data_IF_209310975993
#
_entry.id   IF_209310975993
#
_cell.length_a   1.000
_cell.length_b   1.000
_cell.length_c   1.000
_cell.angle_alpha   90.00
_cell.angle_beta   90.00
_cell.angle_gamma   90.00
#
_symmetry.space_group_name_H-M   'P 1'
#
loop_
_entity.id
_entity.type
_entity.pdbx_description
1 polymer ?
#
# COMPACT_ATOMS: atom_id res chain seq x y z
N UNK A 1 22.48 -13.34 1.49
CA UNK A 1 21.62 -14.37 2.11
C UNK A 1 20.27 -13.50 2.72
N UNK A 2 19.38 -14.34 3.06
CA UNK A 2 18.30 -13.61 3.69
C UNK A 2 18.44 -12.88 5.15
N UNK A 3 19.72 -14.33 5.76
CA UNK A 3 20.36 -13.75 6.96
C UNK A 3 20.96 -12.23 6.89
N UNK A 4 21.49 -11.70 6.18
CA UNK A 4 22.44 -10.45 5.73
C UNK A 4 21.13 -9.11 6.08
N UNK A 5 20.21 -9.70 5.57
CA UNK A 5 19.26 -8.40 5.52
C UNK A 5 18.35 -8.22 6.64
N UNK A 6 18.42 -9.09 7.47
CA UNK A 6 17.84 -9.65 9.05
C UNK A 6 18.67 -8.90 9.75
N UNK A 7 20.31 -8.94 10.16
CA UNK A 7 20.86 -8.54 10.90
C UNK A 7 20.95 -6.94 10.61
N UNK A 8 20.88 -6.59 9.59
CA UNK A 8 20.98 -5.10 8.66
C UNK A 8 19.60 -4.31 9.21
N UNK A 9 18.53 -5.01 8.89
CA UNK A 9 17.20 -4.29 9.22
C UNK A 9 17.16 -4.32 10.57
N UNK A 10 17.88 -5.23 11.20
CA UNK A 10 17.55 -5.05 13.41
C UNK A 10 18.45 -3.80 14.10
N UNK A 11 19.31 -3.36 13.14
CA UNK A 11 20.17 -2.80 12.90
C UNK A 11 19.73 -1.42 13.16
N UNK A 12 19.33 -0.87 11.69
CA UNK A 12 18.22 0.10 11.52
C UNK A 12 16.95 0.28 12.38
N UNK A 13 16.70 -0.82 13.02
CA UNK A 13 15.48 -0.76 13.42
C UNK A 13 15.89 -0.20 14.79
N UNK A 14 17.00 -0.89 15.41
CA UNK A 14 17.64 -0.19 16.52
C UNK A 14 17.82 0.66 16.64
N UNK A 15 19.08 0.91 15.82
CA UNK A 15 19.24 2.80 15.35
C UNK A 15 18.14 3.38 15.38
N UNK A 16 17.24 3.39 14.76
CA UNK A 16 15.87 4.37 14.47
C UNK A 16 15.03 4.35 15.51
N UNK A 17 14.92 3.66 16.51
CA UNK A 17 14.31 3.51 17.70
C UNK A 17 15.34 4.57 19.11
N UNK A 18 16.84 4.33 18.91
CA UNK A 18 17.39 5.32 19.83
C UNK A 18 17.91 6.25 19.17
N UNK A 19 17.75 6.90 18.03
CA UNK A 19 17.55 7.80 17.27
C UNK A 19 16.50 8.58 16.93
N UNK A 20 15.30 8.22 17.57
CA UNK A 20 14.15 8.56 17.58
C UNK A 20 14.18 9.79 18.70
N UNK A 21 15.21 10.80 18.82
CA UNK A 21 15.47 12.08 19.96
C UNK A 21 14.64 12.88 19.25
N UNK A 22 13.75 13.13 18.77
CA UNK A 22 12.61 14.23 17.94
C UNK A 22 12.11 13.26 16.57
N UNK A 23 12.65 12.93 15.81
CA UNK A 23 12.44 11.94 14.56
C UNK A 23 11.43 11.68 14.34
N UNK A 24 10.36 12.19 13.68
CA UNK A 24 8.66 11.16 13.25
C UNK A 24 9.48 9.95 12.20
N UNK A 25 9.33 8.80 12.61
CA UNK A 25 9.89 7.71 11.64
C UNK A 25 8.16 7.44 11.27
N UNK A 26 7.68 6.92 10.35
CA UNK A 26 6.67 6.38 9.55
C UNK A 26 6.46 4.94 10.09
N UNK A 27 5.19 5.41 11.04
CA UNK A 27 4.67 3.27 11.26
C UNK A 27 4.77 2.72 10.03
N UNK A 28 4.31 3.06 8.77
CA UNK A 28 4.64 2.24 7.53
C UNK A 28 6.06 1.74 7.30
N UNK A 29 7.17 2.65 7.66
CA UNK A 29 8.08 1.86 7.88
C UNK A 29 8.90 1.00 8.68
N UNK A 30 8.02 1.23 9.77
CA UNK A 30 8.46 0.06 11.07
C UNK A 30 7.68 -0.89 10.37
N UNK A 31 6.54 -1.26 9.90
CA UNK A 31 6.02 -1.65 9.63
C UNK A 31 6.72 -2.99 8.16
N UNK A 32 7.45 -2.37 7.46
CA UNK A 32 8.59 -2.93 6.36
C UNK A 32 9.98 -3.77 6.86
N UNK A 33 10.07 -2.83 7.97
CA UNK A 33 11.38 -3.26 8.86
C UNK A 33 10.82 -4.90 9.53
N UNK A 34 10.06 -4.62 10.11
CA UNK A 34 9.25 -5.83 10.99
C UNK A 34 8.66 -6.98 9.73
N UNK A 35 8.75 -6.29 8.86
CA UNK A 35 8.04 -7.70 7.35
C UNK A 35 9.49 -8.39 7.35
N UNK A 36 10.31 -7.42 6.79
CA UNK A 36 11.44 -8.18 6.69
C UNK A 36 12.64 -8.79 7.56
N UNK A 37 12.00 -8.49 8.93
CA UNK A 37 12.80 -9.62 10.10
C UNK A 37 11.99 -10.93 9.90
N UNK A 38 10.85 -10.97 9.39
CA UNK A 38 9.55 -12.27 9.40
C UNK A 38 8.62 -12.03 10.28
N UNK A 39 8.87 -10.70 11.47
CA UNK A 39 8.02 -10.56 12.71
C UNK A 39 6.77 -10.18 12.21
N UNK A 40 5.91 -10.94 11.67
CA UNK A 40 4.79 -10.68 11.05
C UNK A 40 3.73 -9.85 12.31
N UNK A 41 3.51 -10.31 13.07
CA UNK A 41 3.04 -9.63 14.53
C UNK A 41 3.11 -8.06 14.89
N UNK A 42 4.33 -7.88 14.93
CA UNK A 42 4.87 -6.43 15.17
C UNK A 42 4.68 -5.86 13.35
N UNK A 43 4.94 -6.05 12.35
CA UNK A 43 4.59 -5.56 11.26
C UNK A 43 3.03 -5.53 11.13
N UNK A 44 2.16 -6.20 11.92
CA UNK A 44 0.65 -6.15 11.70
C UNK A 44 0.20 -4.57 12.39
N UNK A 45 0.65 -4.97 13.76
CA UNK A 45 0.64 -3.69 15.03
C UNK A 45 0.64 -2.42 14.20
N UNK A 46 2.37 -2.17 13.40
CA UNK A 46 2.55 -1.19 13.13
C UNK A 46 1.85 -0.66 11.59
N UNK A 47 1.57 -1.58 11.11
CA UNK A 47 0.32 -1.42 9.99
C UNK A 47 -1.11 -0.55 10.14
N UNK A 48 -1.52 -1.31 11.87
CA UNK A 48 -2.94 -0.98 11.82
C UNK A 48 -3.04 0.76 12.65
N UNK A 49 -1.34 0.68 13.27
CA UNK A 49 -1.28 2.46 13.51
C UNK A 49 -1.26 3.52 12.08
N UNK A 50 0.16 2.96 11.75
CA UNK A 50 -0.22 3.83 9.96
C UNK A 50 -1.20 4.14 9.52
N UNK A 51 -2.15 3.35 9.60
CA UNK A 51 -3.64 3.17 9.46
C UNK A 51 -4.82 4.81 10.01
N UNK A 52 -4.43 4.23 11.07
CA UNK A 52 -5.05 5.00 12.47
C UNK A 52 -4.30 6.63 11.90
N UNK A 53 -2.90 6.86 12.04
CA UNK A 53 -2.20 8.14 11.63
C UNK A 53 -2.52 8.45 10.10
N UNK A 54 -3.23 7.74 9.22
CA UNK A 54 -3.08 8.01 7.78
C UNK A 54 -2.00 8.28 7.28
N UNK A 55 -1.32 7.35 7.52
CA UNK A 55 0.31 7.60 7.06
C UNK A 55 0.45 7.21 5.46
N UNK A 56 1.26 8.57 5.11
CA UNK A 56 0.93 9.16 3.58
C UNK A 56 2.08 7.58 3.02
N UNK A 57 2.91 6.98 3.55
CA UNK A 57 3.75 6.00 3.08
C UNK A 57 3.03 4.48 2.82
N UNK A 58 1.72 4.45 3.35
CA UNK A 58 0.78 3.23 2.80
C UNK A 58 0.61 3.53 1.39
N UNK A 59 0.42 4.21 0.47
CA UNK A 59 0.40 4.32 -0.60
C UNK A 59 1.59 3.06 -1.46
N UNK A 60 2.31 3.14 -0.82
CA UNK A 60 3.19 2.16 -1.39
C UNK A 60 2.90 0.49 -0.88
N UNK A 61 2.46 0.37 -0.45
CA UNK A 61 2.38 -1.29 0.85
C UNK A 61 2.04 -2.07 0.08
N UNK A 62 1.07 -1.65 -1.30
CA UNK A 62 0.90 -2.83 -2.28
C UNK A 62 2.28 -3.25 -3.28
N UNK A 63 3.21 -2.31 -3.39
CA UNK A 63 4.14 -2.46 -4.44
C UNK A 63 5.52 -2.54 -3.52
N UNK A 64 6.12 -2.50 -2.45
CA UNK A 64 7.07 -2.99 -1.43
C UNK A 64 7.38 -4.01 -1.35
N UNK A 65 8.83 -4.70 -1.98
CA UNK A 65 9.70 -5.65 -1.60
C UNK A 65 8.91 -6.50 -0.38
N UNK A 66 9.68 -5.57 0.27
CA UNK A 66 9.60 -5.71 2.37
C UNK A 66 8.13 -6.33 2.09
N UNK A 67 7.17 -6.02 1.63
CA UNK A 67 5.62 -6.47 1.76
C UNK A 67 5.20 -7.48 1.55
N UNK A 68 6.11 -8.86 0.48
CA UNK A 68 5.88 -9.64 -0.02
C UNK A 68 5.47 -11.22 1.25
N UNK A 69 6.52 -10.55 2.52
CA UNK A 69 6.49 -11.90 3.77
C UNK A 69 4.81 -11.82 4.15
N UNK A 70 4.30 -10.42 4.25
CA UNK A 70 2.84 -10.04 4.33
C UNK A 70 1.69 -10.62 3.20
N UNK A 71 2.04 -10.17 1.99
CA UNK A 71 1.28 -10.52 0.95
C UNK A 71 0.31 -12.08 1.21
N UNK A 72 1.40 -13.16 2.08
CA UNK A 72 0.94 -14.50 2.04
C UNK A 72 -0.07 -14.46 3.35
N UNK A 73 -0.32 -13.62 4.12
CA UNK A 73 -1.10 -13.80 5.41
C UNK A 73 -2.30 -12.96 5.01
N UNK A 74 -3.50 -13.57 5.32
CA UNK A 74 -5.01 -13.45 4.73
C UNK A 74 -5.29 -11.95 5.67
N UNK A 75 -4.94 -11.53 7.04
CA UNK A 75 -4.52 -10.43 7.33
C UNK A 75 -4.71 -9.31 6.36
N UNK A 76 -3.57 -9.60 5.61
CA UNK A 76 -2.81 -8.47 4.55
C UNK A 76 -4.07 -8.20 3.36
N UNK A 77 -4.90 -9.09 2.95
CA UNK A 77 -5.94 -9.06 2.39
C UNK A 77 -7.31 -8.70 2.89
N UNK A 78 -7.26 -8.35 3.94
CA UNK A 78 -8.47 -7.88 4.69
C UNK A 78 -7.93 -6.51 4.88
N UNK A 79 -6.61 -5.92 5.14
CA UNK A 79 -6.33 -4.55 5.40
C UNK A 79 -6.37 -3.64 4.08
N UNK A 80 -6.06 -4.57 2.86
CA UNK A 80 -5.97 -3.78 1.72
C UNK A 80 -7.95 -3.49 1.23
N UNK A 81 -8.68 -4.55 1.77
CA UNK A 81 -9.93 -4.08 0.99
C UNK A 81 -10.10 -2.99 2.32
N UNK A 82 -9.56 -2.84 3.64
CA UNK A 82 -9.85 -1.83 4.75
C UNK A 82 -9.75 -0.29 4.18
N UNK A 83 -8.56 -0.34 3.20
CA UNK A 83 -8.08 1.08 2.64
C UNK A 83 -8.94 1.64 1.45
N UNK A 84 -9.82 0.68 0.99
CA UNK A 84 -10.80 1.05 0.38
C UNK A 84 -9.94 2.11 -1.11
N UNK A 85 -8.96 1.40 -1.47
CA UNK A 85 -8.26 1.75 -2.86
C UNK A 85 -9.69 1.96 -4.05
N UNK A 86 -9.38 3.62 -4.49
CA UNK A 86 -10.36 3.01 -5.67
C UNK A 86 -9.90 1.95 -6.95
N UNK A 87 -10.45 0.87 -7.00
CA UNK A 87 -10.95 0.21 -8.22
C UNK A 87 -10.43 1.15 -9.17
N UNK A 88 -9.02 1.21 -10.25
CA UNK A 88 -8.21 1.60 -10.93
C UNK A 88 -9.38 1.03 -12.46
N UNK A 89 -10.55 1.77 -12.32
CA UNK A 89 -11.70 1.94 -13.54
C UNK A 89 -10.49 1.84 -14.65
N UNK A 90 -9.51 1.76 -15.29
CA UNK A 90 -9.27 2.20 -16.86
C UNK A 90 -10.73 1.76 -17.35
N UNK A 91 -11.74 2.83 -17.77
CA UNK A 91 -12.45 3.12 -18.27
C UNK A 91 -12.21 3.03 -20.05
N UNK A 92 -12.24 1.76 -21.06
CA UNK A 92 -11.71 2.46 -22.43
C UNK A 92 -12.78 3.71 -22.46
N UNK A 93 -12.47 4.72 -23.34
CA UNK A 93 -12.84 5.98 -23.58
C UNK A 93 -13.76 5.48 -24.18
N UNK A 94 -15.04 6.19 -23.54
CA UNK A 94 -16.55 5.84 -24.73
C UNK A 94 -15.83 6.44 -25.91
N UNK A 95 -15.97 5.60 -27.23
CA UNK A 95 -15.79 5.57 -28.20
C UNK A 95 -16.85 7.07 -29.01
N UNK A 96 -16.42 8.14 -29.76
CA UNK A 96 -16.92 8.75 -29.87
C UNK A 96 -18.21 8.56 -30.60
N UNK A 97 -19.27 8.73 -29.81
CA UNK A 97 -20.76 8.75 -30.88
C UNK A 97 -20.90 9.96 -31.54
N UNK A 98 -19.95 10.56 -32.81
CA UNK A 98 -20.10 11.80 -33.18
C UNK A 98 -21.50 11.14 -34.29
N UNK A 99 -22.29 11.96 -33.78
CA UNK A 99 -23.89 12.56 -34.93
C UNK A 99 -24.16 11.31 -35.80
N UNK A 100 -25.12 10.25 -35.07
CA UNK A 100 -26.54 10.55 -35.94
C UNK A 100 -27.23 11.12 -36.18
N UNK A 101 -26.94 11.21 -37.61
CA UNK A 101 -27.69 12.85 -38.33
C UNK A 101 -29.36 12.22 -38.16
N UNK A 102 -29.73 13.89 -37.81
CA UNK A 102 -31.18 13.95 -37.80
C UNK A 102 -31.23 13.99 -39.37
N UNK A 103 -32.21 13.03 -39.80
CA UNK A 103 -32.98 12.91 -40.67
C UNK A 103 -34.30 13.76 -40.61
N UNK A 104 -34.60 14.89 -40.73
CA UNK A 104 -36.27 15.21 -41.10
C UNK A 104 -36.62 14.02 -42.10
N UNK A 105 -38.11 14.02 -41.45
CA UNK A 105 -39.04 13.33 -42.70
C UNK A 105 -39.24 14.08 -43.17
N UNK A 106 -39.02 14.21 -45.02
CA UNK A 106 -39.94 15.24 -45.91
C UNK A 106 -40.94 14.45 -46.52
N UNK A 107 -42.03 15.34 -46.33
CA UNK A 107 -43.81 15.17 -46.55
C UNK A 107 -43.81 14.16 -47.81
N UNK A 108 -45.12 13.70 -47.65
CA UNK A 108 -46.17 13.40 -48.48
C UNK A 108 -47.67 13.49 -47.67
#
# INVERSE_FOLDING_TARGET
GRLGRKEEASKILSHLQEASNGEYISPNDLCLVYAALGDKNKAFASLATAYEQQDASLVWIKVAPESDALRSDPRFANFIRRMNFPVSYIEPAPGNRLLSRMTTPLVE
#
